data_IF_184801147114
#
_entry.id   IF_184801147114
#
_cell.length_a   1.000
_cell.length_b   1.000
_cell.length_c   1.000
_cell.angle_alpha   90.00
_cell.angle_beta   90.00
_cell.angle_gamma   90.00
#
_symmetry.space_group_name_H-M   'P 1'
#
loop_
_entity.id
_entity.type
_entity.pdbx_description
1 polymer ?
#
# COMPACT_ATOMS: atom_id res chain seq x y z
N UNK A 1 17.09 67.36 29.77
CA UNK A 1 16.62 66.01 29.95
C UNK A 1 16.65 65.65 28.18
N UNK A 2 17.56 64.69 27.73
CA UNK A 2 17.65 65.02 26.20
C UNK A 2 18.13 63.35 26.04
N UNK A 3 16.59 62.86 25.86
CA UNK A 3 16.65 61.77 25.57
C UNK A 3 16.60 61.65 23.63
N UNK A 4 17.95 60.90 23.37
CA UNK A 4 18.38 60.78 22.00
C UNK A 4 17.21 60.37 20.94
N UNK A 5 16.67 60.39 19.55
CA UNK A 5 15.80 60.22 19.15
C UNK A 5 16.42 58.59 18.65
N UNK A 6 16.23 57.27 19.32
CA UNK A 6 16.13 56.08 19.00
C UNK A 6 15.30 55.98 17.81
N UNK A 7 14.68 56.40 17.02
CA UNK A 7 14.12 56.41 15.83
C UNK A 7 14.92 56.08 14.30
N UNK A 8 15.74 56.75 14.30
CA UNK A 8 16.76 56.84 13.17
C UNK A 8 17.70 55.36 13.05
N UNK A 9 18.09 54.87 14.21
CA UNK A 9 19.17 53.49 14.26
C UNK A 9 18.18 52.45 14.32
N UNK A 10 16.82 52.52 14.98
CA UNK A 10 16.16 51.55 14.84
C UNK A 10 15.46 51.53 13.25
N UNK A 11 15.02 52.56 13.10
CA UNK A 11 14.72 52.67 11.26
C UNK A 11 16.04 51.77 10.46
N UNK A 12 17.36 52.87 10.59
CA UNK A 12 18.30 52.08 9.80
C UNK A 12 18.68 50.61 10.20
N UNK A 13 18.48 49.96 11.62
CA UNK A 13 18.58 48.71 11.69
C UNK A 13 17.24 47.51 11.23
N UNK A 14 16.05 48.07 11.26
CA UNK A 14 15.53 47.06 10.47
C UNK A 14 15.32 47.25 8.85
N UNK A 15 15.52 48.25 8.55
CA UNK A 15 16.09 48.08 6.85
C UNK A 15 17.34 47.25 6.08
N UNK A 16 18.45 47.33 6.96
CA UNK A 16 19.50 46.57 6.70
C UNK A 16 19.68 45.24 7.17
N UNK A 17 18.37 45.32 8.56
CA UNK A 17 18.43 43.47 8.58
C UNK A 17 17.47 42.65 8.63
N UNK A 18 16.06 43.76 8.64
CA UNK A 18 14.79 42.66 8.62
C UNK A 18 14.61 42.62 7.30
N UNK A 19 14.88 43.28 6.59
CA UNK A 19 14.72 43.53 4.71
C UNK A 19 15.15 42.03 4.21
N UNK A 20 16.48 42.15 4.19
CA UNK A 20 17.09 41.41 3.99
C UNK A 20 16.64 40.01 4.17
N UNK A 21 16.87 39.78 5.44
CA UNK A 21 16.54 38.20 6.38
C UNK A 21 14.74 37.90 6.08
N UNK A 22 13.88 38.65 5.56
CA UNK A 22 12.28 38.86 4.92
C UNK A 22 12.86 38.22 3.81
N UNK A 23 13.54 38.75 3.07
CA UNK A 23 13.56 38.25 1.79
C UNK A 23 14.60 37.13 1.02
N UNK A 24 15.45 37.00 2.21
CA UNK A 24 15.92 35.08 2.10
C UNK A 24 14.84 34.27 2.69
N UNK A 25 14.02 34.79 3.38
CA UNK A 25 12.66 33.64 3.71
C UNK A 25 11.82 33.50 2.80
N UNK A 26 11.52 34.57 2.24
CA UNK A 26 10.79 34.72 1.11
C UNK A 26 11.15 34.32 -0.14
N UNK A 27 12.34 33.75 -0.68
CA UNK A 27 13.05 33.03 -1.49
C UNK A 27 12.97 31.78 -1.53
N UNK A 28 13.78 31.39 -0.14
CA UNK A 28 13.82 30.19 0.47
C UNK A 28 12.26 29.37 0.42
N UNK A 29 11.16 30.05 0.53
CA UNK A 29 9.79 29.32 0.56
C UNK A 29 9.18 29.24 -0.99
N UNK A 30 9.38 30.39 -1.35
CA UNK A 30 9.49 30.53 -2.72
C UNK A 30 10.10 29.48 -3.72
N UNK A 31 11.31 29.04 -3.37
CA UNK A 31 12.23 27.79 -3.79
C UNK A 31 11.55 26.91 -3.39
N UNK A 32 11.44 26.55 -2.25
CA UNK A 32 10.55 24.73 -1.97
C UNK A 32 9.12 24.62 -2.04
N UNK A 33 8.49 25.89 -2.77
CA UNK A 33 7.04 25.84 -3.13
C UNK A 33 7.61 25.43 -5.09
N UNK A 34 8.82 26.10 -5.05
CA UNK A 34 9.13 25.46 -6.80
C UNK A 34 9.44 24.48 -7.00
N UNK A 35 9.83 24.08 -6.00
CA UNK A 35 10.58 22.04 -5.81
C UNK A 35 9.03 21.13 -5.71
N UNK A 36 8.28 21.58 -6.59
CA UNK A 36 7.61 20.26 -6.73
C UNK A 36 8.65 19.08 -7.52
N UNK A 37 8.71 18.29 -6.34
CA UNK A 37 9.46 17.08 -6.00
C UNK A 37 8.57 16.41 -6.64
N UNK A 38 9.42 16.35 -8.21
CA UNK A 38 8.51 15.15 -9.38
C UNK A 38 9.15 13.73 -8.75
N UNK A 39 7.77 12.85 -8.69
CA UNK A 39 7.67 11.54 -7.83
C UNK A 39 7.97 10.82 -9.15
N UNK A 40 9.10 9.87 -9.73
CA UNK A 40 9.04 8.94 -10.39
C UNK A 40 8.61 7.54 -9.64
N UNK A 41 7.89 7.23 -10.74
CA UNK A 41 7.60 5.12 -10.64
C UNK A 41 9.09 4.86 -10.59
N UNK A 42 9.63 4.06 -9.73
CA UNK A 42 10.75 3.64 -10.05
C UNK A 42 11.20 2.02 -10.79
N UNK A 43 9.80 1.42 -10.18
CA UNK A 43 9.88 -0.29 -10.43
C UNK A 43 8.48 -0.69 -9.92
N UNK A 44 7.93 -1.81 -10.26
CA UNK A 44 6.42 -2.49 -9.71
C UNK A 44 7.24 -3.75 -9.76
N UNK A 45 6.51 -4.54 -9.12
CA UNK A 45 6.75 -6.76 -9.06
C UNK A 45 4.77 -6.75 -9.13
N UNK A 46 4.67 -7.84 -9.32
CA UNK A 46 3.28 -8.14 -9.34
C UNK A 46 3.61 -10.32 -8.59
N UNK A 47 3.12 -10.19 -7.42
CA UNK A 47 2.77 -12.10 -6.70
C UNK A 47 2.12 -12.62 -8.14
N UNK A 48 2.82 -13.74 -8.44
CA UNK A 48 1.80 -14.97 -9.33
C UNK A 48 2.10 -15.98 -8.87
N UNK A 49 0.55 -16.48 -7.87
CA UNK A 49 0.33 -17.91 -7.57
C UNK A 49 0.78 -19.10 -7.96
N UNK A 50 1.43 -19.95 -7.56
CA UNK A 50 1.78 -21.59 -7.84
C UNK A 50 0.72 -21.80 -8.95
N UNK A 51 0.71 -22.90 -9.64
CA UNK A 51 -0.16 -23.36 -10.65
C UNK A 51 -0.87 -24.15 -10.02
N UNK A 52 -0.76 -24.90 -8.72
CA UNK A 52 -1.29 -25.36 -7.95
C UNK A 52 -2.60 -24.58 -7.63
N UNK A 53 -2.32 -23.55 -7.45
CA UNK A 53 -3.51 -22.61 -7.35
C UNK A 53 -4.73 -22.15 -8.51
N UNK A 54 -4.44 -22.54 -9.46
CA UNK A 54 -5.41 -22.29 -11.00
C UNK A 54 -6.36 -22.96 -10.69
N UNK A 55 -7.39 -22.25 -11.01
CA UNK A 55 -9.22 -22.61 -11.03
C UNK A 55 -9.71 -22.13 -12.83
N UNK A 56 -10.07 -23.73 -12.31
CA UNK A 56 -11.33 -23.43 -13.57
C UNK A 56 -12.71 -23.20 -13.48
N UNK A 57 -13.59 -22.64 -14.06
CA UNK A 57 -14.67 -21.89 -13.80
C UNK A 57 -15.40 -22.80 -13.28
N UNK A 58 -15.32 -24.26 -14.18
CA UNK A 58 -16.10 -25.45 -12.97
C UNK A 58 -16.11 -25.71 -12.05
N UNK A 59 -14.58 -26.06 -11.58
CA UNK A 59 -14.16 -26.38 -10.30
C UNK A 59 -14.60 -25.35 -9.33
N UNK A 60 -14.60 -24.38 -10.09
CA UNK A 60 -15.30 -23.27 -8.84
C UNK A 60 -16.61 -22.89 -8.28
N UNK A 61 -17.53 -23.71 -9.53
CA UNK A 61 -19.17 -23.61 -9.15
C UNK A 61 -19.25 -25.07 -8.55
N UNK A 62 -18.42 -25.78 -9.12
CA UNK A 62 -18.53 -27.56 -8.75
C UNK A 62 -18.49 -26.69 -6.87
N UNK A 63 -17.22 -26.00 -6.41
CA UNK A 63 -16.80 -26.13 -5.31
C UNK A 63 -18.11 -25.01 -4.31
N UNK A 64 -18.61 -23.83 -5.09
CA UNK A 64 -19.86 -23.05 -4.66
C UNK A 64 -21.13 -24.03 -3.86
N UNK A 65 -21.51 -24.93 -5.34
CA UNK A 65 -22.44 -26.10 -4.96
C UNK A 65 -21.90 -27.04 -3.69
N UNK A 66 -20.93 -27.41 -3.14
CA UNK A 66 -20.63 -28.48 -2.43
C UNK A 66 -20.35 -27.33 -1.44
N UNK A 67 -19.81 -25.82 -0.99
CA UNK A 67 -19.45 -25.51 0.11
C UNK A 67 -20.46 -24.42 0.43
N UNK A 68 -21.27 -24.11 -0.78
CA UNK A 68 -22.03 -22.63 -0.29
C UNK A 68 -23.67 -23.27 0.16
N UNK A 69 -23.73 -23.24 1.24
CA UNK A 69 -24.52 -23.56 2.37
C UNK A 69 -26.01 -22.93 2.32
N UNK A 70 -26.00 -22.02 1.68
CA UNK A 70 -27.24 -20.82 1.15
C UNK A 70 -27.32 -20.63 -0.71
N UNK A 71 -26.57 -21.50 -1.10
CA UNK A 71 -26.91 -20.95 -2.42
C UNK A 71 -27.26 -22.22 -2.91
N UNK A 72 -28.95 -21.64 -3.86
CA UNK A 72 -29.34 -22.18 -4.82
C UNK A 72 -29.38 -22.68 -5.77
N UNK A 73 -30.03 -23.48 -6.29
CA UNK A 73 -30.62 -23.06 -7.70
C UNK A 73 -30.02 -22.24 -8.39
N UNK A 74 -31.14 -20.98 -8.44
CA UNK A 74 -30.84 -20.05 -8.99
C UNK A 74 -29.53 -19.08 -8.74
N UNK A 75 -29.00 -19.29 -7.46
CA UNK A 75 -27.53 -18.28 -7.39
C UNK A 75 -26.96 -19.01 -7.70
N UNK A 76 -26.68 -19.86 -8.27
CA UNK A 76 -25.05 -20.83 -9.03
C UNK A 76 -25.46 -20.63 -10.70
N UNK A 77 -26.36 -20.46 -10.68
CA UNK A 77 -26.70 -20.36 -12.31
C UNK A 77 -26.46 -18.88 -12.68
N UNK A 78 -26.77 -18.30 -11.43
CA UNK A 78 -26.74 -16.77 -11.43
C UNK A 78 -24.67 -16.84 -12.11
N UNK A 79 -24.42 -17.16 -10.73
CA UNK A 79 -22.47 -17.24 -10.65
C UNK A 79 -22.03 -17.74 -12.04
N UNK A 80 -22.79 -18.82 -12.56
CA UNK A 80 -22.02 -19.58 -13.54
C UNK A 80 -22.06 -18.53 -14.88
N UNK A 81 -23.40 -17.72 -15.00
CA UNK A 81 -23.09 -16.70 -15.89
C UNK A 81 -22.66 -15.75 -15.94
N UNK A 82 -22.25 -14.72 -14.90
CA UNK A 82 -21.10 -13.99 -13.81
C UNK A 82 -19.86 -14.45 -14.55
N UNK A 83 -19.27 -15.51 -14.17
CA UNK A 83 -17.95 -15.73 -14.24
C UNK A 83 -17.85 -16.14 -15.68
N UNK A 84 -18.83 -16.31 -16.35
CA UNK A 84 -18.76 -16.34 -18.19
C UNK A 84 -18.62 -14.95 -18.46
N UNK A 85 -19.11 -13.71 -18.17
CA UNK A 85 -19.23 -12.33 -18.69
C UNK A 85 -18.25 -11.44 -18.10
N UNK A 86 -17.65 -11.79 -17.01
CA UNK A 86 -16.32 -11.39 -16.16
C UNK A 86 -15.19 -10.95 -17.09
N UNK A 87 -15.09 -11.88 -17.92
CA UNK A 87 -13.43 -12.15 -18.29
C UNK A 87 -12.60 -13.02 -17.63
N UNK A 88 -12.94 -13.55 -16.80
CA UNK A 88 -12.08 -14.45 -15.47
C UNK A 88 -12.23 -15.72 -16.29
N UNK A 89 -10.88 -16.16 -16.72
CA UNK A 89 -10.43 -17.02 -17.27
C UNK A 89 -10.28 -18.47 -16.26
N UNK A 90 -10.18 -19.72 -17.06
CA UNK A 90 -9.88 -20.87 -16.40
C UNK A 90 -8.28 -21.34 -15.92
N UNK A 91 -7.26 -20.14 -16.12
CA UNK A 91 -6.01 -19.41 -15.86
C UNK A 91 -5.98 -18.91 -14.15
N UNK A 92 -6.92 -18.46 -14.50
CA UNK A 92 -7.45 -17.80 -12.61
C UNK A 92 -6.66 -18.25 -11.96
N UNK A 93 -5.99 -17.73 -10.37
CA UNK A 93 -5.92 -18.37 -9.49
C UNK A 93 -6.86 -17.78 -8.25
N UNK A 94 -6.58 -18.72 -7.41
CA UNK A 94 -7.44 -18.23 -6.16
C UNK A 94 -6.42 -18.77 -4.92
N UNK A 95 -6.98 -18.24 -3.74
CA UNK A 95 -6.24 -18.79 -2.34
C UNK A 95 -6.29 -20.01 -2.18
N UNK A 96 -4.78 -20.38 -1.39
CA UNK A 96 -4.60 -22.21 -1.48
C UNK A 96 -5.97 -22.42 -0.48
N UNK A 97 -6.13 -21.61 0.42
CA UNK A 97 -7.03 -21.59 1.73
C UNK A 97 -9.24 -22.01 1.19
N UNK A 98 -9.00 -21.70 -0.23
CA UNK A 98 -9.91 -22.17 -0.85
C UNK A 98 -10.29 -22.94 -1.59
N UNK A 99 -8.90 -23.58 -1.75
CA UNK A 99 -8.85 -24.82 -2.86
C UNK A 99 -9.11 -26.00 -2.47
N UNK A 100 -8.79 -26.26 -0.84
CA UNK A 100 -9.32 -27.58 0.01
C UNK A 100 -10.47 -28.15 0.13
N UNK A 101 -10.18 -29.40 -0.28
CA UNK A 101 -11.71 -30.22 0.28
C UNK A 101 -12.68 -29.70 1.00
N UNK A 102 -12.11 -29.04 2.32
CA UNK A 102 -12.75 -27.93 3.12
C UNK A 102 -12.17 -26.97 3.13
N UNK A 103 -13.07 -25.37 2.81
CA UNK A 103 -12.54 -24.31 2.99
C UNK A 103 -11.79 -23.83 4.12
N UNK A 104 -10.96 -22.98 4.23
CA UNK A 104 -10.32 -23.06 5.28
C UNK A 104 -10.72 -20.98 5.68
N UNK A 105 -11.46 -20.94 6.00
CA UNK A 105 -11.88 -19.28 6.07
C UNK A 105 -11.87 -18.75 7.37
N UNK A 106 -10.53 -19.26 8.23
CA UNK A 106 -9.78 -18.98 9.45
C UNK A 106 -8.87 -17.82 9.08
N UNK A 107 -8.79 -17.08 10.22
CA UNK A 107 -8.02 -15.24 10.76
C UNK A 107 -6.60 -16.18 9.98
N UNK A 108 -5.74 -17.65 10.43
CA UNK A 108 -4.73 -17.62 9.96
C UNK A 108 -4.52 -18.70 8.54
N UNK A 109 -5.72 -18.82 7.67
CA UNK A 109 -5.63 -18.84 6.28
C UNK A 109 -5.71 -17.88 5.52
N UNK A 110 -6.24 -16.67 5.86
CA UNK A 110 -6.07 -15.05 5.57
C UNK A 110 -4.68 -14.71 5.47
N UNK A 111 -4.00 -15.16 7.04
CA UNK A 111 -2.77 -14.27 7.18
C UNK A 111 -1.87 -14.81 6.56
N UNK A 112 -1.71 -16.11 6.35
CA UNK A 112 -0.81 -17.27 5.26
C UNK A 112 -0.87 -16.87 4.12
N UNK A 113 -2.08 -16.50 3.65
CA UNK A 113 -2.16 -15.80 2.18
C UNK A 113 -2.02 -14.76 1.95
N UNK A 114 -2.19 -13.79 3.01
CA UNK A 114 -1.47 -12.36 2.52
C UNK A 114 0.04 -12.31 2.85
N UNK A 115 1.08 -13.24 3.90
CA UNK A 115 2.52 -13.17 3.97
C UNK A 115 2.96 -13.44 2.44
N UNK A 116 2.29 -14.46 1.88
CA UNK A 116 2.98 -15.17 0.95
C UNK A 116 2.73 -14.59 -0.48
N UNK A 117 1.82 -13.58 -0.64
CA UNK A 117 1.66 -12.45 -1.63
C UNK A 117 2.34 -11.37 -1.20
N UNK A 118 2.50 -11.02 0.16
CA UNK A 118 3.25 -9.40 0.48
C UNK A 118 4.22 -9.66 0.23
N UNK A 119 4.98 -10.71 1.11
CA UNK A 119 6.46 -11.71 0.78
C UNK A 119 6.73 -11.47 -0.80
N UNK A 120 6.48 -12.11 -1.36
CA UNK A 120 6.58 -12.68 -2.78
C UNK A 120 6.54 -11.26 -3.30
N UNK A 121 6.21 -10.24 -3.42
CA UNK A 121 6.10 -9.03 -3.71
C UNK A 121 6.92 -7.91 -3.14
N UNK A 122 7.56 -7.80 -2.04
CA UNK A 122 8.25 -7.18 -1.56
C UNK A 122 10.10 -7.77 -1.93
N UNK A 123 9.91 -9.21 -1.90
CA UNK A 123 11.29 -10.09 -2.18
C UNK A 123 11.67 -9.48 -3.45
N UNK A 124 10.83 -9.67 -4.40
CA UNK A 124 10.83 -9.32 -6.11
C UNK A 124 11.27 -7.63 -6.30
N UNK A 125 10.27 -7.21 -5.15
CA UNK A 125 11.02 -5.49 -6.04
C UNK A 125 12.24 -4.86 -5.49
N UNK A 126 12.53 -5.68 -3.88
CA UNK A 126 13.94 -5.07 -3.58
C UNK A 126 15.26 -6.03 -4.26
N UNK A 127 14.66 -7.08 -4.86
CA UNK A 127 15.69 -7.99 -5.50
C UNK A 127 15.81 -7.00 -6.94
N UNK A 128 15.20 -6.81 -7.25
CA UNK A 128 14.92 -6.13 -8.77
C UNK A 128 15.73 -4.45 -8.65
N UNK A 129 15.14 -3.53 -7.88
CA UNK A 129 15.71 -2.75 -7.89
C UNK A 129 17.28 -2.39 -6.45
N UNK A 130 17.39 -3.32 -5.97
CA UNK A 130 18.88 -3.28 -5.20
C UNK A 130 18.95 -1.91 -4.48
N UNK A 131 17.68 -1.77 -3.37
CA UNK A 131 17.17 -0.45 -3.09
C UNK A 131 17.48 -1.49 -1.36
N UNK A 132 18.34 -0.76 -0.48
CA UNK A 132 18.69 -1.21 0.93
C UNK A 132 17.17 -0.41 1.84
N UNK A 133 16.79 -1.46 2.23
CA UNK A 133 15.28 -1.40 3.08
C UNK A 133 15.55 -0.13 4.28
N UNK A 134 16.83 0.32 4.53
CA UNK A 134 17.14 1.85 5.26
C UNK A 134 16.71 3.27 4.06
N UNK A 135 16.57 2.99 3.12
CA UNK A 135 16.20 4.06 2.16
C UNK A 135 15.04 4.13 1.97
N UNK A 136 14.30 3.27 3.09
CA UNK A 136 12.40 3.37 2.54
C UNK A 136 11.85 4.29 3.44
N UNK A 137 11.27 4.90 3.07
CA UNK A 137 10.86 6.57 4.31
C UNK A 137 9.36 6.02 4.36
N UNK A 138 8.64 6.05 3.51
CA UNK A 138 6.96 6.05 3.39
C UNK A 138 6.69 4.06 3.48
N UNK A 139 5.62 3.52 3.92
CA UNK A 139 5.48 2.22 3.48
C UNK A 139 3.44 2.54 3.31
N UNK A 140 3.05 2.47 2.19
CA UNK A 140 1.63 1.99 2.26
C UNK A 140 1.17 0.73 1.65
N UNK A 141 0.17 0.21 2.78
CA UNK A 141 -0.63 -1.22 1.86
C UNK A 141 -2.02 -0.82 1.92
N UNK A 142 -2.51 -1.03 0.89
CA UNK A 142 -3.85 -1.12 0.49
C UNK A 142 -4.80 -2.56 0.59
N UNK A 143 -5.29 -3.19 1.47
CA UNK A 143 -6.22 -3.63 1.23
C UNK A 143 -7.49 -4.25 2.11
N UNK A 144 -8.51 -4.59 1.80
CA UNK A 144 -9.96 -4.52 1.26
C UNK A 144 -10.44 -5.61 2.10
N UNK A 145 -9.85 -7.28 1.48
CA UNK A 145 -10.13 -8.18 2.02
C UNK A 145 -9.95 -8.89 3.26
N UNK A 146 -8.73 -8.27 3.51
CA UNK A 146 -7.91 -8.81 4.82
C UNK A 146 -7.41 -7.66 5.46
N UNK A 147 -8.00 -7.46 7.13
CA UNK A 147 -7.37 -6.47 8.09
C UNK A 147 -6.98 -7.00 8.65
N UNK A 148 -6.04 -7.59 9.35
CA UNK A 148 -5.60 -8.21 10.84
C UNK A 148 -4.78 -7.02 11.63
N UNK A 149 -5.10 -7.59 12.84
CA UNK A 149 -4.41 -7.14 13.81
C UNK A 149 -3.52 -8.22 14.37
N UNK A 150 -1.77 -8.16 14.35
CA UNK A 150 -1.28 -6.58 13.69
C UNK A 150 -1.19 -6.61 12.73
N UNK A 151 -1.06 -5.17 12.14
CA UNK A 151 -1.79 -4.97 10.68
C UNK A 151 -0.69 -5.34 9.54
N UNK A 152 -1.09 -5.24 8.49
CA UNK A 152 -0.21 -5.84 7.28
C UNK A 152 1.11 -5.19 6.87
N UNK A 153 1.35 -3.58 7.02
CA UNK A 153 2.31 -2.72 7.45
C UNK A 153 3.42 -3.19 8.42
N UNK A 154 2.47 -3.80 9.71
CA UNK A 154 3.35 -3.78 10.74
C UNK A 154 3.94 -5.44 10.36
N UNK A 155 3.34 -6.21 9.75
CA UNK A 155 4.02 -7.35 8.71
C UNK A 155 5.35 -7.19 8.51
N UNK A 156 4.98 -6.52 7.33
CA UNK A 156 5.92 -5.57 6.22
C UNK A 156 7.48 -5.07 7.48
N UNK A 157 7.20 -4.73 8.27
CA UNK A 157 8.37 -3.61 9.12
C UNK A 157 8.75 -4.31 9.70
N UNK A 158 8.33 -5.76 10.64
CA UNK A 158 8.91 -6.60 11.16
C UNK A 158 9.72 -7.68 10.27
N UNK A 159 9.24 -8.13 9.33
CA UNK A 159 9.84 -9.10 8.36
C UNK A 159 11.39 -8.94 7.61
N UNK A 160 11.24 -7.35 7.26
CA UNK A 160 12.01 -6.78 6.52
C UNK A 160 13.00 -5.94 7.02
N UNK A 161 12.83 -5.76 8.33
CA UNK A 161 13.69 -4.52 9.15
C UNK A 161 13.83 -3.19 8.86
N UNK A 162 12.60 -2.63 8.38
CA UNK A 162 12.20 -1.30 7.84
C UNK A 162 12.90 -0.34 8.86
N UNK A 163 13.07 0.72 8.24
CA UNK A 163 13.74 2.09 9.30
C UNK A 163 12.90 2.07 10.45
N UNK A 164 12.96 1.93 11.76
CA UNK A 164 11.86 2.31 13.44
C UNK A 164 11.51 3.50 13.02
N UNK A 165 11.74 4.66 12.72
CA UNK A 165 10.76 5.60 11.93
C UNK A 165 10.36 5.82 10.65
N UNK A 166 9.88 5.14 10.49
CA UNK A 166 9.04 4.60 9.00
C UNK A 166 7.84 5.33 9.24
N UNK A 167 7.05 5.95 8.11
CA UNK A 167 6.15 6.21 7.85
C UNK A 167 4.87 4.97 7.69
N UNK A 168 4.34 4.53 8.14
CA UNK A 168 3.71 3.14 7.40
C UNK A 168 2.01 3.73 7.45
N UNK A 169 1.35 3.28 6.74
CA UNK A 169 -0.10 3.46 6.29
C UNK A 169 -0.57 2.17 5.97
N UNK A 170 -1.63 2.04 6.75
CA UNK A 170 -2.37 0.79 6.40
C UNK A 170 -3.90 0.94 6.28
N UNK A 171 -4.21 0.29 4.94
CA UNK A 171 -5.32 1.53 4.04
C UNK A 171 -6.14 0.62 4.04
N UNK A 172 -7.52 0.44 4.48
CA UNK A 172 -8.46 -1.05 4.13
C UNK A 172 -9.84 0.14 3.80
N UNK A 173 -10.75 -1.02 3.03
CA UNK A 173 -12.09 -0.45 2.86
C UNK A 173 -12.11 0.94 2.13
N UNK A 174 -11.30 0.79 0.78
CA UNK A 174 -10.89 1.80 0.44
C UNK A 174 -11.75 1.22 -0.67
N UNK A 175 -12.42 0.10 -1.77
CA UNK A 175 -12.68 -0.36 -2.73
C UNK A 175 -12.99 -1.93 -2.60
#
# INVERSE_FOLDING_TARGET
TMFPSISPILNDLFFTCFIPLLFLFLCKIIFDLKLSRTVYLIDFACYKPKISQQITREKAIESLRHHGKNFTQGTIRYQWKLLRSYGIGDLTYISESLLNETPDLSMEGGRREAEAVIYGVVDEILAKTKIKTEHIGVLVVCCSLFNPSPSLTSMIVNKYKLRPDIKSYNLSGMG
#
